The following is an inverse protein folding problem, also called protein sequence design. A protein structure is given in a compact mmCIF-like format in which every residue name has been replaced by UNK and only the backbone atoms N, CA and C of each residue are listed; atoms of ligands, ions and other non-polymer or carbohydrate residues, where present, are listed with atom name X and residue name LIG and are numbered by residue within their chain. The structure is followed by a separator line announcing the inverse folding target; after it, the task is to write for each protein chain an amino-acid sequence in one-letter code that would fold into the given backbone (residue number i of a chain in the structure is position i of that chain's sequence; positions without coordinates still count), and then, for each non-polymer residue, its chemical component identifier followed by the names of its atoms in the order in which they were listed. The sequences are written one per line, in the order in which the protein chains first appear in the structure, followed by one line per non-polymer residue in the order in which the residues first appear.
data_IF_602362579590
#
_entry.id   IF_602362579590
#
_cell.length_a   1.000
_cell.length_b   1.000
_cell.length_c   1.000
_cell.angle_alpha   90.00
_cell.angle_beta   90.00
_cell.angle_gamma   90.00
#
_symmetry.space_group_name_H-M   'P 1'
#
loop_
_entity.id
_entity.type
_entity.pdbx_description
1 polymer ?
#
# COMPACT_ATOMS: atom_id res chain seq x y z
N UNK A 1 -21.10 -13.86 -0.62
CA UNK A 1 -20.23 -14.39 -0.02
C UNK A 1 -18.54 -14.61 -0.61
N UNK A 2 -17.61 -14.18 0.47
CA UNK A 2 -15.85 -14.56 -0.32
C UNK A 2 -15.95 -16.32 -0.47
N UNK A 3 -15.89 -16.54 -1.30
CA UNK A 3 -15.48 -17.67 -2.02
C UNK A 3 -13.93 -18.10 -1.80
N UNK A 4 -13.08 -18.78 -0.83
CA UNK A 4 -11.81 -19.24 -0.64
C UNK A 4 -11.76 -20.09 -1.37
N UNK A 5 -10.90 -20.16 -2.40
CA UNK A 5 -10.89 -20.94 -3.69
C UNK A 5 -8.82 -21.84 -3.51
N UNK A 6 -8.58 -21.59 -2.18
CA UNK A 6 -7.87 -22.65 -1.71
C UNK A 6 -8.35 -23.76 -1.15
N UNK A 7 -7.67 -25.24 -1.14
CA UNK A 7 -7.85 -26.56 -0.86
C UNK A 7 -7.85 -25.88 0.60
N UNK A 8 -8.61 -26.08 1.31
CA UNK A 8 -8.57 -26.75 2.98
C UNK A 8 -7.69 -27.94 3.46
N UNK A 9 -6.31 -27.04 3.64
CA UNK A 9 -5.32 -28.25 4.93
C UNK A 9 -3.95 -28.57 3.63
N UNK A 10 -3.69 -27.94 2.61
CA UNK A 10 -2.34 -27.64 2.14
C UNK A 10 -1.93 -25.52 2.48
N UNK A 11 -0.72 -26.02 3.15
CA UNK A 11 -0.31 -24.23 3.25
C UNK A 11 0.48 -24.34 1.78
N UNK A 12 0.10 -23.80 0.80
CA UNK A 12 1.03 -23.10 -0.28
C UNK A 12 2.73 -23.44 -0.12
N UNK A 13 2.71 -24.16 -1.02
CA UNK A 13 4.61 -24.00 -1.22
C UNK A 13 4.46 -22.41 -1.42
N UNK A 14 6.04 -21.87 -0.61
CA UNK A 14 6.16 -20.17 -0.93
C UNK A 14 7.37 -20.91 -1.98
N UNK A 15 7.46 -20.83 -3.71
CA UNK A 15 8.20 -21.15 -4.40
C UNK A 15 9.08 -20.00 -4.91
N UNK A 16 8.33 -18.74 -4.26
CA UNK A 16 9.46 -17.68 -4.71
C UNK A 16 9.87 -16.98 -2.79
N UNK A 17 10.80 -16.82 -2.16
CA UNK A 17 11.17 -16.73 -1.19
C UNK A 17 11.43 -15.14 -0.94
N UNK A 18 9.88 -14.45 -0.63
CA UNK A 18 9.78 -13.44 -0.08
C UNK A 18 10.43 -13.03 0.96
N UNK A 19 10.75 -12.19 2.27
CA UNK A 19 10.90 -12.23 3.38
C UNK A 19 9.67 -11.33 3.97
N UNK A 20 9.59 -10.48 3.32
CA UNK A 20 8.98 -9.45 3.48
C UNK A 20 8.55 -8.01 2.67
N UNK A 21 8.07 -7.07 2.96
CA UNK A 21 8.39 -5.86 2.46
C UNK A 21 9.09 -5.03 2.73
N UNK A 22 10.51 -4.24 2.02
CA UNK A 22 11.79 -4.20 2.31
C UNK A 22 11.47 -2.30 2.59
N UNK A 23 10.58 -1.56 1.35
CA UNK A 23 10.16 -0.53 1.47
C UNK A 23 9.31 -0.26 0.40
N UNK A 24 8.73 1.11 0.49
CA UNK A 24 7.95 1.32 -0.67
C UNK A 24 8.29 2.65 -0.73
N UNK A 25 8.87 2.90 -2.13
CA UNK A 25 9.38 4.38 -3.04
C UNK A 25 8.00 5.06 -3.42
N UNK A 26 7.68 6.05 -3.19
CA UNK A 26 7.19 7.35 -3.78
C UNK A 26 7.71 8.39 -4.42
N UNK A 27 7.32 8.10 -5.93
CA UNK A 27 7.93 9.67 -6.50
C UNK A 27 7.19 10.90 -6.89
N UNK A 28 7.54 11.74 -6.11
CA UNK A 28 6.81 12.97 -5.43
C UNK A 28 6.88 14.33 -5.87
N UNK A 29 6.34 15.64 -6.34
CA UNK A 29 7.04 16.43 -6.70
C UNK A 29 7.74 17.57 -6.01
N UNK A 30 7.61 17.02 -4.79
CA UNK A 30 8.91 17.55 -4.22
C UNK A 30 9.40 16.86 -2.73
N UNK A 31 9.61 15.97 -2.66
CA UNK A 31 10.29 15.55 -1.77
C UNK A 31 10.44 15.57 -0.35
N UNK A 32 11.01 16.95 0.52
CA UNK A 32 11.51 17.68 1.30
C UNK A 32 9.99 18.23 1.33
N UNK A 33 9.11 18.78 1.07
CA UNK A 33 7.65 18.95 1.70
C UNK A 33 6.92 17.36 1.87
N UNK A 34 7.07 16.54 1.24
CA UNK A 34 6.35 15.36 0.97
C UNK A 34 6.80 14.49 2.85
N UNK A 35 8.07 14.82 2.70
CA UNK A 35 8.75 14.03 4.11
C UNK A 35 8.35 14.80 4.99
N UNK A 36 8.43 16.54 5.16
CA UNK A 36 7.75 16.76 6.22
C UNK A 36 6.37 16.54 6.50
N UNK A 37 5.99 16.64 5.67
CA UNK A 37 4.08 15.99 5.79
C UNK A 37 3.92 14.48 6.82
N UNK A 38 5.08 13.52 5.91
CA UNK A 38 5.04 12.40 6.56
C UNK A 38 5.39 12.23 7.97
N UNK A 39 5.88 13.34 8.21
CA UNK A 39 6.69 13.40 9.44
C UNK A 39 5.87 13.78 10.85
N UNK A 40 5.60 14.92 10.29
CA UNK A 40 4.27 15.74 11.19
C UNK A 40 2.85 15.07 11.08
N UNK A 41 2.30 14.73 10.29
CA UNK A 41 0.83 14.03 10.38
C UNK A 41 1.13 12.78 10.70
N UNK A 42 1.87 11.71 10.26
CA UNK A 42 1.88 10.47 10.34
C UNK A 42 3.33 9.78 11.46
N UNK A 43 3.75 10.73 12.08
CA UNK A 43 4.98 10.59 12.60
C UNK A 43 5.91 9.71 12.70
N UNK A 44 6.39 9.68 11.44
CA UNK A 44 7.63 8.74 10.54
C UNK A 44 8.74 9.42 10.90
N UNK A 45 9.57 8.74 11.67
CA UNK A 45 11.58 9.64 11.78
C UNK A 45 12.33 9.59 10.33
N UNK A 46 12.61 10.59 10.35
CA UNK A 46 13.42 10.94 8.78
C UNK A 46 15.25 10.15 9.48
N UNK A 47 15.36 9.10 8.80
CA UNK A 47 16.76 8.56 8.99
C UNK A 47 17.60 8.33 8.49
N UNK A 48 17.70 8.72 6.68
CA UNK A 48 18.71 8.84 5.61
C UNK A 48 18.39 9.55 4.42
N UNK A 49 18.99 10.57 4.10
CA UNK A 49 18.71 11.15 2.74
C UNK A 49 20.18 11.10 1.72
N UNK A 50 19.42 11.12 0.33
CA UNK A 50 20.45 10.97 -0.72
C UNK A 50 20.25 12.20 -2.04
N UNK A 51 21.07 13.41 -2.30
CA UNK A 51 20.81 14.14 -2.94
C UNK A 51 22.25 14.81 -3.54
N UNK A 52 22.57 16.00 -3.70
CA UNK A 52 23.41 17.15 -3.98
C UNK A 52 24.28 17.01 -3.38
N UNK A 53 24.02 16.72 -1.81
CA UNK A 53 24.99 16.93 -0.70
C UNK A 53 25.89 15.27 -0.90
N UNK A 54 24.82 14.43 -1.12
CA UNK A 54 25.53 12.88 -1.40
C UNK A 54 26.42 13.07 -2.83
N UNK A 55 26.46 14.00 -3.67
CA UNK A 55 26.84 13.59 -4.97
C UNK A 55 25.55 13.01 -5.92
N UNK A 56 24.27 12.86 -5.91
CA UNK A 56 23.71 12.45 -6.81
C UNK A 56 22.58 14.01 -7.06
N UNK A 57 23.21 14.04 -8.32
CA UNK A 57 22.54 15.65 -8.99
C UNK A 57 21.20 15.64 -9.14
N UNK A 58 20.47 14.94 -9.76
CA UNK A 58 19.17 14.50 -10.83
C UNK A 58 18.19 14.20 -10.08
N UNK A 59 18.26 13.45 -8.51
CA UNK A 59 17.30 13.90 -7.81
C UNK A 59 17.75 14.18 -6.29
N UNK A 60 16.40 14.16 -4.98
CA UNK A 60 15.82 13.66 -4.29
C UNK A 60 15.45 12.85 -3.49
N UNK A 61 16.21 12.14 -2.41
CA UNK A 61 15.70 11.11 -1.83
C UNK A 61 15.38 11.09 -0.09
N UNK A 62 14.28 10.83 -0.16
CA UNK A 62 14.29 10.89 1.86
C UNK A 62 13.80 9.76 2.38
N UNK A 63 14.86 8.35 3.66
CA UNK A 63 14.60 7.67 3.87
C UNK A 63 13.41 8.02 5.46
N UNK A 64 12.31 7.13 5.23
CA UNK A 64 11.84 7.35 6.46
C UNK A 64 11.34 6.23 7.35
N UNK A 65 10.99 6.30 8.49
CA UNK A 65 10.99 4.88 9.29
C UNK A 65 9.69 5.15 10.61
N UNK A 66 8.82 4.15 10.28
CA UNK A 66 8.34 4.03 11.75
C UNK A 66 7.93 2.23 11.77
N UNK A 67 8.03 1.63 13.05
CA UNK A 67 8.14 0.32 13.10
C UNK A 67 9.01 -0.60 12.14
N UNK A 68 8.61 -1.25 11.38
CA UNK A 68 9.07 -1.66 10.18
C UNK A 68 8.87 -0.92 8.79
N UNK A 69 7.84 0.13 8.91
CA UNK A 69 7.79 0.82 7.93
C UNK A 69 8.66 1.66 6.75
N UNK A 70 9.61 1.45 5.88
CA UNK A 70 9.92 2.23 5.26
C UNK A 70 9.64 2.84 4.10
N UNK A 71 9.62 3.91 4.36
CA UNK A 71 9.05 4.84 3.05
C UNK A 71 9.92 5.59 2.13
N UNK A 72 10.70 5.90 1.02
CA UNK A 72 10.88 6.18 0.60
C UNK A 72 10.17 6.86 -0.62
N UNK A 73 10.98 8.50 -0.54
CA UNK A 73 10.48 9.87 -0.78
C UNK A 73 11.35 10.75 -2.14
N UNK A 74 11.10 10.31 -3.47
CA UNK A 74 12.05 10.31 -3.71
C UNK A 74 11.22 11.83 -5.21
N UNK A 75 11.92 12.89 -5.26
CA UNK A 75 11.81 13.89 -6.45
C UNK A 75 12.72 14.34 -7.35
N UNK A 76 12.24 14.67 -8.33
CA UNK A 76 13.33 15.05 -9.41
C UNK A 76 13.89 16.47 -9.07
N UNK A 77 14.92 16.64 -9.40
CA UNK A 77 15.76 17.87 -9.11
C UNK A 77 15.62 18.81 -10.76
N UNK A 78 15.01 18.37 -11.63
CA UNK A 78 15.42 18.86 -12.91
C UNK A 78 13.87 18.64 -13.28
N UNK A 79 13.82 19.12 -14.63
CA UNK A 79 12.45 18.60 -16.07
C UNK A 79 12.04 17.64 -16.62
N UNK A 80 13.31 17.52 -16.73
CA UNK A 80 14.19 16.33 -17.41
C UNK A 80 13.98 14.40 -16.78
N UNK A 81 13.90 13.47 -17.31
CA UNK A 81 14.13 12.39 -16.78
C UNK A 81 13.00 11.71 -16.47
N UNK A 82 12.29 10.45 -16.17
CA UNK A 82 11.67 9.46 -15.59
C UNK A 82 11.08 9.63 -14.55
N UNK A 83 11.65 10.18 -13.30
CA UNK A 83 11.08 10.87 -12.25
C UNK A 83 10.05 12.09 -12.82
N UNK A 84 10.66 13.09 -12.93
CA UNK A 84 10.06 14.49 -14.25
C UNK A 84 8.72 14.04 -14.86
N UNK A 85 8.79 12.99 -15.39
CA UNK A 85 7.43 12.16 -16.52
C UNK A 85 6.62 11.65 -15.71
N UNK A 86 6.87 10.21 -14.80
CA UNK A 86 5.94 10.38 -14.26
C UNK A 86 5.23 11.11 -13.07
N UNK A 87 5.93 12.02 -12.50
CA UNK A 87 4.89 12.99 -11.65
C UNK A 87 3.87 13.95 -12.58
N UNK A 88 4.52 14.39 -13.79
CA UNK A 88 3.85 15.23 -14.77
C UNK A 88 3.14 14.30 -15.19
N UNK A 89 2.87 13.11 -15.70
CA UNK A 89 1.79 12.22 -15.76
C UNK A 89 0.93 11.55 -14.45
N UNK A 90 1.46 11.04 -13.37
CA UNK A 90 0.54 10.38 -12.47
C UNK A 90 0.54 11.82 -11.26
N UNK A 91 0.81 12.68 -11.21
CA UNK A 91 1.21 13.27 -9.69
C UNK A 91 2.00 12.63 -8.84
N UNK A 92 1.88 12.72 -7.63
CA UNK A 92 2.29 11.78 -6.63
C UNK A 92 1.72 10.75 -6.41
N UNK A 93 2.45 9.36 -6.54
CA UNK A 93 2.39 7.88 -6.17
C UNK A 93 3.33 6.96 -5.82
N UNK A 94 3.03 5.75 -5.73
CA UNK A 94 4.11 4.79 -5.63
C UNK A 94 4.61 4.17 -6.85
N UNK A 95 6.26 4.62 -6.92
CA UNK A 95 6.43 3.82 -8.03
C UNK A 95 7.15 2.28 -7.65
N UNK A 96 7.86 1.90 -6.49
CA UNK A 96 8.20 0.87 -6.08
C UNK A 96 7.80 0.12 -4.93
N UNK A 97 7.21 -0.74 -4.92
CA UNK A 97 6.69 -1.58 -3.72
C UNK A 97 7.77 -3.11 -3.48
N UNK A 98 9.03 -2.58 -2.57
CA UNK A 98 10.20 -2.96 -2.91
C UNK A 98 10.28 -4.51 -1.93
N UNK A 99 10.51 -5.64 -2.70
CA UNK A 99 10.64 -6.98 -1.53
C UNK A 99 12.16 -7.16 -1.35
N UNK A 100 12.25 -7.54 -0.13
CA UNK A 100 13.33 -8.27 1.08
C UNK A 100 13.07 -9.87 0.78
N UNK A 101 14.29 -10.54 0.16
CA UNK A 101 14.47 -11.90 -0.19
C UNK A 101 16.35 -12.27 0.33
N UNK A 102 16.51 -13.33 0.06
CA UNK A 102 17.84 -13.60 1.11
C UNK A 102 19.16 -14.13 -0.37
N UNK A 103 18.42 -14.02 -1.65
CA UNK A 103 19.51 -13.99 -2.80
C UNK A 103 18.37 -13.05 -3.76
N UNK A 104 18.89 -12.28 -4.23
CA UNK A 104 18.49 -11.03 -5.05
C UNK A 104 19.22 -11.66 -6.89
N UNK A 105 19.80 -12.45 -6.72
CA UNK A 105 19.60 -12.84 -8.23
C UNK A 105 19.35 -14.17 -8.63
N UNK A 106 18.94 -14.93 -7.74
CA UNK A 106 18.18 -16.43 -7.98
C UNK A 106 16.93 -15.78 -8.09
N UNK A 107 16.11 -14.87 -7.11
CA UNK A 107 14.76 -14.16 -7.13
C UNK A 107 14.34 -13.69 -8.54
N UNK A 108 15.64 -12.56 -9.58
CA UNK A 108 15.22 -12.11 -10.88
C UNK A 108 15.45 -13.21 -11.76
N UNK A 109 16.13 -13.67 -11.96
CA UNK A 109 16.28 -15.23 -12.34
C UNK A 109 14.64 -15.54 -12.45
N UNK A 110 14.50 -16.01 -11.18
CA UNK A 110 13.30 -17.14 -11.72
C UNK A 110 11.90 -15.90 -11.96
N UNK A 111 11.88 -14.89 -11.57
CA UNK A 111 10.75 -14.37 -11.91
C UNK A 111 10.89 -14.01 -13.71
N UNK A 112 12.25 -13.53 -14.02
CA UNK A 112 12.26 -13.46 -15.43
C UNK A 112 12.25 -14.39 -16.33
N UNK A 113 12.32 -15.67 -16.13
CA UNK A 113 12.37 -16.95 -16.39
C UNK A 113 10.52 -17.27 -16.28
N UNK A 114 10.28 -17.32 -15.32
CA UNK A 114 8.44 -17.18 -15.67
C UNK A 114 7.89 -16.26 -16.36
N UNK A 115 8.49 -15.21 -16.57
CA UNK A 115 8.25 -13.96 -17.66
C UNK A 115 7.88 -12.73 -17.40
N UNK A 116 8.29 -12.29 -16.02
CA UNK A 116 8.96 -11.00 -15.86
C UNK A 116 9.39 -9.94 -16.78
N UNK A 117 9.02 -8.56 -16.84
CA UNK A 117 10.11 -7.99 -17.61
C UNK A 117 11.11 -6.99 -16.75
N UNK A 118 12.17 -7.33 -16.86
CA UNK A 118 13.57 -6.97 -16.12
C UNK A 118 13.28 -5.02 -16.29
N UNK A 119 13.54 -4.62 -15.13
CA UNK A 119 13.39 -3.21 -15.17
C UNK A 119 15.10 -2.66 -15.12
N UNK A 120 15.45 -3.46 -13.75
CA UNK A 120 17.00 -3.70 -13.92
C UNK A 120 17.48 -4.86 -13.18
N UNK A 121 18.74 -4.95 -13.87
CA UNK A 121 19.67 -6.28 -13.43
C UNK A 121 20.31 -6.16 -12.61
N UNK A 122 20.27 -7.31 -11.86
CA UNK A 122 21.12 -7.60 -10.54
C UNK A 122 22.19 -6.80 -10.11
N UNK A 123 22.27 -5.24 -9.56
CA UNK A 123 22.93 -4.33 -9.48
C UNK A 123 23.97 -4.83 -7.89
N UNK A 124 25.13 -4.54 -7.94
CA UNK A 124 25.80 -4.62 -6.18
C UNK A 124 26.15 -3.06 -6.38
N UNK A 125 25.13 -2.52 -5.43
CA UNK A 125 25.53 -1.58 -4.53
C UNK A 125 26.61 -1.64 -3.64
N UNK A 126 27.59 -0.82 -3.14
CA UNK A 126 28.46 -0.82 -1.98
C UNK A 126 28.94 0.47 -1.57
N UNK A 127 29.35 0.43 -0.29
CA UNK A 127 30.20 1.47 0.56
C UNK A 127 30.85 0.92 1.22
N UNK A 128 31.26 1.47 2.57
CA UNK A 128 31.72 1.02 3.91
C UNK A 128 31.10 0.05 4.72
N UNK A 129 30.27 0.33 4.73
CA UNK A 129 29.22 -0.89 5.66
C UNK A 129 28.80 -2.34 4.94
N UNK A 130 29.25 -2.57 3.59
CA UNK A 130 29.00 -3.98 2.85
C UNK A 130 28.53 -3.88 1.50
N UNK A 131 27.69 -4.67 1.24
CA UNK A 131 27.02 -4.56 0.00
C UNK A 131 25.69 -4.84 -0.29
N UNK A 132 24.99 -4.40 -1.11
CA UNK A 132 23.30 -4.49 -1.03
C UNK A 132 23.11 -5.01 -2.90
N UNK A 133 22.61 -6.03 -2.97
CA UNK A 133 21.92 -6.74 -4.29
C UNK A 133 20.86 -6.31 -4.31
N UNK A 134 20.22 -5.41 -5.66
CA UNK A 134 19.09 -4.59 -5.69
C UNK A 134 18.84 -5.54 -7.38
N UNK A 135 17.64 -5.75 -7.70
CA UNK A 135 16.93 -5.83 -9.02
C UNK A 135 16.05 -5.35 -9.29
N UNK A 136 15.48 -5.46 -10.42
CA UNK A 136 13.71 -5.00 -10.61
C UNK A 136 12.80 -5.68 -11.68
N UNK A 137 11.64 -5.45 -11.39
CA UNK A 137 10.25 -6.20 -12.04
C UNK A 137 9.50 -5.53 -12.27
N UNK A 138 9.31 -5.44 -13.85
CA UNK A 138 7.69 -4.46 -13.90
C UNK A 138 6.78 -5.15 -13.36
N UNK A 139 5.59 -4.52 -12.70
CA UNK A 139 4.29 -4.45 -12.65
C UNK A 139 3.65 -3.74 -13.13
N UNK A 140 1.89 -3.81 -12.72
CA UNK A 140 0.77 -2.72 -13.42
C UNK A 140 1.32 -1.40 -13.57
N UNK A 141 0.89 -0.57 -14.72
CA UNK A 141 0.98 0.39 -14.98
C UNK A 141 2.86 0.53 -15.21
N UNK A 142 3.03 1.64 -14.22
CA UNK A 142 4.59 2.33 -13.73
C UNK A 142 5.24 2.18 -13.37
N UNK A 143 4.31 0.94 -12.08
CA UNK A 143 5.23 0.25 -10.96
C UNK A 143 5.82 -0.78 -11.22
N UNK A 144 6.72 -0.92 -9.75
CA UNK A 144 8.30 -2.10 -9.95
C UNK A 144 7.84 -2.68 -8.86
N UNK A 145 8.32 -3.83 -8.90
CA UNK A 145 8.93 -4.18 -7.65
C UNK A 145 10.47 -4.22 -7.74
N UNK A 146 11.06 -3.91 -6.49
CA UNK A 146 12.36 -4.18 -6.47
C UNK A 146 12.67 -5.41 -5.66
N UNK A 147 13.54 -6.22 -5.93
CA UNK A 147 14.19 -7.64 -5.23
C UNK A 147 15.44 -6.98 -4.10
N UNK A 148 15.36 -7.08 -2.62
CA UNK A 148 16.98 -6.77 -2.15
C UNK A 148 17.07 -7.65 -1.42
N UNK A 149 18.33 -7.81 -1.91
CA UNK A 149 19.40 -8.68 -0.94
C UNK A 149 20.04 -7.69 0.08
N UNK A 150 20.24 -8.00 1.18
CA UNK A 150 20.44 -6.82 2.45
C UNK A 150 21.72 -7.99 3.37
N UNK A 151 22.19 -9.09 3.51
CA UNK A 151 22.64 -10.14 3.98
C UNK A 151 24.08 -9.85 4.48
N UNK A 152 23.84 -8.96 3.61
CA UNK A 152 26.18 -8.35 3.43
C UNK A 152 26.93 -6.99 4.15
N UNK A 153 24.93 -6.52 3.99
CA UNK A 153 25.07 -4.93 4.74
C UNK A 153 24.93 -4.50 5.94
N UNK A 154 25.67 -3.63 6.60
CA UNK A 154 25.48 -3.15 7.89
C UNK A 154 25.34 -1.47 7.93
N UNK A 155 24.54 -0.98 6.79
CA UNK A 155 24.35 0.66 6.56
C UNK A 155 22.92 0.53 7.20
N UNK A 156 22.46 1.75 6.79
CA UNK A 156 20.72 2.27 7.68
C UNK A 156 20.14 1.36 6.28
N UNK A 157 20.52 1.94 4.98
CA UNK A 157 19.32 1.99 4.17
C UNK A 157 20.09 1.02 2.78
N UNK A 158 20.22 2.02 1.99
CA UNK A 158 21.32 1.53 0.67
C UNK A 158 22.76 2.36 0.75
N UNK A 159 23.71 1.93 0.00
CA UNK A 159 24.92 2.63 -0.42
C UNK A 159 24.50 3.84 -1.12
N UNK A 160 24.95 4.93 -0.96
CA UNK A 160 24.81 5.99 -1.31
C UNK A 160 23.73 6.94 -0.46
N UNK A 161 23.03 6.64 0.81
CA UNK A 161 22.01 7.34 1.59
C UNK A 161 23.05 7.89 3.19
N UNK A 162 23.15 8.99 3.23
CA UNK A 162 23.70 9.39 4.10
C UNK A 162 22.80 9.75 5.48
N UNK A 163 23.24 9.37 6.74
CA UNK A 163 22.34 9.77 7.72
C UNK A 163 21.93 10.87 7.64
N UNK A 164 20.49 11.25 7.75
CA UNK A 164 19.75 12.24 8.10
C UNK A 164 19.43 12.83 9.44
N UNK A 165 19.71 14.25 9.69
CA UNK A 165 19.41 14.68 11.43
C UNK A 165 18.17 15.54 11.38
N UNK A 166 17.49 15.35 12.58
CA UNK A 166 16.98 16.39 12.63
C UNK A 166 16.36 16.90 14.22
N UNK A 167 16.28 18.34 14.45
CA UNK A 167 15.85 18.74 15.66
C UNK A 167 14.27 18.61 16.13
N UNK A 168 13.59 18.92 15.11
CA UNK A 168 12.44 18.35 14.90
C UNK A 168 11.91 16.34 14.91
N UNK A 169 11.92 15.83 15.51
CA UNK A 169 11.73 14.27 16.31
C UNK A 169 9.95 14.35 16.62
N UNK A 170 9.18 14.07 15.65
CA UNK A 170 8.03 13.67 15.80
C UNK A 170 7.73 12.52 16.89
N UNK A 171 6.70 12.63 17.67
CA UNK A 171 6.19 11.47 18.34
C UNK A 171 5.90 9.99 17.44
N UNK A 172 6.03 8.73 17.46
CA UNK A 172 4.94 7.58 16.91
C UNK A 172 3.83 8.02 16.94
N UNK A 173 2.98 7.43 16.09
CA UNK A 173 1.61 7.16 16.42
C UNK A 173 0.96 5.54 16.42
N UNK A 174 2.11 5.02 16.41
CA UNK A 174 2.14 3.30 16.89
C UNK A 174 1.90 2.62 15.55
N UNK A 175 2.06 3.19 14.13
CA UNK A 175 2.17 2.38 12.89
C UNK A 175 3.06 1.29 13.20
N UNK A 176 3.32 -0.04 12.79
CA UNK A 176 4.08 -0.85 12.67
C UNK A 176 5.03 -2.04 11.93
N UNK A 177 3.73 -2.20 10.96
CA UNK A 177 4.16 -2.53 9.71
C UNK A 177 3.40 -2.36 8.31
N UNK A 178 3.81 -2.57 7.27
CA UNK A 178 3.10 -2.45 6.02
C UNK A 178 1.94 -3.65 5.82
N UNK A 179 0.75 -3.96 6.32
CA UNK A 179 -0.15 -4.98 6.02
C UNK A 179 -0.18 -5.43 4.84
N UNK A 180 -1.04 -4.40 3.71
CA UNK A 180 -0.94 -4.60 2.35
C UNK A 180 -0.79 -3.63 1.43
N UNK A 181 -1.36 -3.70 0.26
CA UNK A 181 -0.82 -2.75 -0.96
C UNK A 181 -1.61 -3.07 -1.76
N UNK A 182 -2.84 -1.82 -2.14
CA UNK A 182 -4.15 -2.72 -3.27
C UNK A 182 -3.56 -1.59 -4.70
N UNK A 183 -3.96 -2.46 -5.24
CA UNK A 183 -3.45 -1.74 -7.02
C UNK A 183 -4.88 -1.41 -7.64
N UNK A 184 -5.16 -0.67 -8.22
CA UNK A 184 -6.24 -0.51 -9.22
C UNK A 184 -5.42 -0.89 -10.73
N UNK A 185 -6.33 -1.71 -11.48
CA UNK A 185 -5.98 -1.80 -12.87
C UNK A 185 -7.62 -1.31 -13.53
N UNK A 186 -6.96 -1.37 -14.97
CA UNK A 186 -8.19 -1.88 -15.53
C UNK A 186 -9.17 -2.92 -15.98
N UNK A 187 -10.60 -2.19 -16.55
CA UNK A 187 -11.47 -3.05 -16.65
C UNK A 187 -10.76 -4.31 -17.69
N UNK A 188 -11.13 -5.73 -17.51
CA UNK A 188 -10.39 -7.00 -17.60
C UNK A 188 -9.51 -7.07 -17.53
N UNK A 189 -8.54 -6.51 -16.80
CA UNK A 189 -6.84 -6.46 -16.07
C UNK A 189 -6.83 -7.36 -14.91
N UNK A 190 -7.72 -7.48 -13.90
CA UNK A 190 -7.56 -8.23 -12.60
C UNK A 190 -7.02 -9.46 -13.30
N UNK A 191 -7.64 -10.49 -13.67
CA UNK A 191 -7.49 -11.41 -14.11
C UNK A 191 -5.99 -11.65 -14.48
N UNK A 192 -5.58 -10.58 -15.45
CA UNK A 192 -4.20 -10.70 -16.04
C UNK A 192 -3.16 -10.76 -14.90
N UNK A 193 -3.47 -9.41 -14.31
CA UNK A 193 -2.43 -9.45 -12.95
C UNK A 193 -2.36 -10.76 -11.98
N UNK A 194 -3.66 -11.16 -11.58
CA UNK A 194 -3.57 -12.02 -10.91
C UNK A 194 -2.65 -13.65 -11.45
N UNK A 195 -2.90 -13.92 -12.54
CA UNK A 195 -1.78 -14.37 -13.25
C UNK A 195 -0.63 -14.68 -13.46
N UNK A 196 -0.24 -12.79 -13.26
CA UNK A 196 1.10 -12.44 -13.48
C UNK A 196 1.86 -12.82 -12.33
N UNK A 197 1.43 -12.49 -10.71
CA UNK A 197 1.22 -12.85 -9.71
C UNK A 197 1.71 -14.48 -9.38
N UNK A 198 0.68 -15.26 -10.15
CA UNK A 198 0.90 -16.19 -9.72
C UNK A 198 2.16 -16.74 -10.53
N UNK A 199 2.13 -16.63 -11.42
CA UNK A 199 2.66 -17.30 -12.67
C UNK A 199 4.68 -16.95 -11.84
N UNK A 200 4.40 -15.77 -12.09
CA UNK A 200 5.76 -15.05 -11.90
C UNK A 200 6.50 -15.28 -10.59
N UNK A 201 5.96 -15.26 -9.58
CA UNK A 201 6.14 -15.05 -7.99
C UNK A 201 5.39 -16.01 -7.50
N UNK A 202 4.53 -16.87 -7.61
CA UNK A 202 4.23 -18.19 -7.02
C UNK A 202 2.97 -17.78 -6.10
N UNK A 203 2.39 -16.56 -6.08
CA UNK A 203 1.48 -16.14 -5.10
C UNK A 203 -0.29 -17.11 -5.31
N UNK A 204 -0.61 -17.20 -4.39
CA UNK A 204 -2.16 -17.97 -4.54
C UNK A 204 -3.12 -16.52 -4.01
N UNK A 205 -4.36 -16.97 -4.93
CA UNK A 205 -5.02 -16.41 -4.42
C UNK A 205 -6.20 -16.42 -3.09
N UNK A 206 -5.96 -15.51 -2.43
CA UNK A 206 -6.33 -15.39 -1.20
C UNK A 206 -7.26 -15.67 -0.97
N UNK A 207 -8.17 -14.40 -1.80
CA UNK A 207 -10.03 -14.18 -1.43
C UNK A 207 -10.06 -13.38 -2.57
N UNK A 208 -11.17 -13.69 -3.15
CA UNK A 208 -12.31 -13.25 -4.27
C UNK A 208 -13.29 -12.49 -3.86
N UNK A 209 -13.77 -11.17 -4.78
CA UNK A 209 -15.24 -10.46 -4.28
C UNK A 209 -15.34 -10.10 -5.99
N UNK A 210 -16.93 -10.32 -6.29
CA UNK A 210 -17.40 -10.38 -7.07
C UNK A 210 -18.04 -8.97 -6.78
N UNK A 211 -18.57 -8.27 -8.62
CA UNK A 211 -19.59 -7.02 -8.08
C UNK A 211 -20.67 -7.37 -7.24
N UNK A 212 -21.27 -8.08 -6.92
CA UNK A 212 -22.01 -8.53 -6.51
C UNK A 212 -21.97 -8.37 -5.09
N UNK A 213 -20.58 -8.60 -4.43
CA UNK A 213 -20.06 -8.39 -3.36
C UNK A 213 -19.38 -7.23 -2.65
N UNK A 214 -18.97 -6.30 -3.86
CA UNK A 214 -18.77 -5.36 -3.86
C UNK A 214 -19.01 -4.30 -4.57
N UNK A 215 -20.81 -3.56 -4.10
CA UNK A 215 -21.14 -2.81 -5.13
C UNK A 215 -22.24 -1.52 -4.17
N UNK A 216 -22.92 -0.66 -4.64
CA UNK A 216 -23.59 0.18 -4.27
C UNK A 216 -25.22 0.18 -5.31
N UNK A 217 -25.59 1.12 -5.20
CA UNK A 217 -26.57 1.92 -5.76
C UNK A 217 -26.09 2.14 -7.34
N UNK A 218 -25.06 2.80 -7.01
CA UNK A 218 -24.21 3.45 -8.43
C UNK A 218 -23.14 3.13 -9.44
N UNK A 219 -22.48 2.25 -8.28
CA UNK A 219 -21.13 1.73 -8.71
C UNK A 219 -20.62 0.41 -8.64
N UNK A 220 -19.70 -0.39 -8.63
CA UNK A 220 -19.03 -1.22 -8.48
C UNK A 220 -17.91 -1.53 -9.08
N UNK A 221 -17.36 -2.94 -7.77
CA UNK A 221 -15.53 -3.21 -8.38
C UNK A 221 -15.47 -4.73 -8.28
N UNK A 222 -14.95 -5.27 -8.92
CA UNK A 222 -14.31 -6.53 -8.53
C UNK A 222 -12.68 -6.79 -7.97
N UNK A 223 -12.53 -7.69 -7.05
CA UNK A 223 -10.97 -7.60 -6.32
C UNK A 223 -10.79 -9.12 -6.24
N UNK A 224 -9.47 -9.44 -6.62
CA UNK A 224 -8.83 -10.47 -6.27
C UNK A 224 -7.62 -10.08 -5.30
N UNK A 225 -7.29 -10.56 -4.00
CA UNK A 225 -6.17 -10.96 -3.32
C UNK A 225 -4.96 -12.11 -3.51
N UNK A 226 -3.87 -11.35 -3.97
CA UNK A 226 -3.12 -12.62 -4.62
C UNK A 226 -2.07 -12.07 -2.91
N UNK A 227 -1.91 -13.53 -2.12
CA UNK A 227 -0.72 -13.40 -1.08
C UNK A 227 0.07 -14.44 -1.46
N UNK A 228 1.71 -14.22 -1.10
CA UNK A 228 2.88 -15.49 -1.10
C UNK A 228 2.42 -16.23 0.27
N UNK A 229 3.33 -17.64 0.02
CA UNK A 229 2.84 -18.60 0.99
C UNK A 229 3.28 -18.42 2.03
N UNK A 230 4.01 -17.46 2.58
CA UNK A 230 3.73 -17.00 4.15
C UNK A 230 2.95 -16.07 4.76
N UNK A 231 2.27 -14.92 3.61
CA UNK A 231 1.40 -14.23 4.21
C UNK A 231 1.68 -13.32 4.61
N UNK A 232 2.90 -12.64 4.27
CA UNK A 232 3.78 -11.20 4.58
C UNK A 232 3.18 -10.40 3.22
N UNK A 233 2.82 -11.14 2.08
CA UNK A 233 2.89 -10.15 1.57
C UNK A 233 1.78 -10.33 0.51
N UNK A 234 0.44 -9.04 0.70
CA UNK A 234 -1.04 -9.43 0.35
C UNK A 234 -0.76 -7.97 -0.12
N UNK A 235 -1.53 -8.62 -2.22
CA UNK A 235 -1.91 -7.39 -2.86
C UNK A 235 -3.12 -7.77 -3.45
N UNK A 236 -4.37 -6.84 -2.87
CA UNK A 236 -5.80 -6.71 -3.09
C UNK A 236 -5.38 -5.91 -5.19
N UNK A 237 -6.01 -6.58 -5.67
CA UNK A 237 -5.86 -5.97 -7.33
C UNK A 237 -7.65 -6.39 -7.52
N UNK A 238 -7.63 -4.94 -7.55
CA UNK A 238 -9.09 -4.04 -7.88
C UNK A 238 -9.11 -3.76 -9.76
N UNK A 239 -10.74 -4.12 -10.09
CA UNK A 239 -10.79 -3.57 -11.32
C UNK A 239 -12.45 -3.12 -11.61
N UNK A 240 -12.16 -1.88 -12.16
CA UNK A 240 -14.28 -1.47 -12.21
C UNK A 240 -14.88 -2.44 -12.51
N UNK A 241 -16.46 -2.33 -12.20
CA UNK A 241 -17.23 -3.28 -12.70
C UNK A 241 -18.38 -2.39 -13.84
N UNK A 242 -19.60 -2.77 -13.92
CA UNK A 242 -20.50 -2.54 -14.22
C UNK A 242 -21.36 -1.61 -13.26
N UNK A 243 -21.21 -0.31 -13.17
CA UNK A 243 -22.24 0.05 -12.59
C UNK A 243 -23.21 1.48 -13.10
N UNK A 244 -23.88 1.92 -12.89
CA UNK A 244 -25.03 3.19 -13.05
C UNK A 244 -24.21 4.40 -13.43
N UNK A 245 -23.09 4.56 -13.00
CA UNK A 245 -22.43 5.61 -12.66
C UNK A 245 -20.52 5.24 -12.21
N UNK A 246 -20.21 6.33 -12.65
CA UNK A 246 -18.49 5.83 -12.47
C UNK A 246 -18.19 5.47 -11.13
N UNK A 247 -17.33 4.67 -11.42
CA UNK A 247 -16.74 3.60 -10.27
C UNK A 247 -15.53 4.48 -9.25
N UNK A 248 -15.25 4.47 -8.20
CA UNK A 248 -13.82 5.21 -7.64
C UNK A 248 -12.55 4.64 -8.58
N UNK A 249 -12.83 3.30 -8.85
CA UNK A 249 -11.31 2.27 -9.39
C UNK A 249 -11.40 3.45 -11.11
N UNK A 250 -12.62 3.62 -11.52
CA UNK A 250 -12.61 4.60 -12.50
C UNK A 250 -11.73 5.80 -12.70
N UNK A 251 -12.63 6.19 -11.91
CA UNK A 251 -11.81 7.75 -10.99
C UNK A 251 -10.29 7.72 -11.09
N UNK A 252 -9.77 7.06 -10.25
CA UNK A 252 -8.55 6.66 -10.05
C UNK A 252 -8.11 6.70 -10.95
N UNK A 253 -8.09 5.58 -12.40
CA UNK A 253 -7.32 5.69 -13.71
C UNK A 253 -7.22 6.39 -13.86
N UNK A 254 -8.35 7.50 -14.15
CA UNK A 254 -8.56 8.82 -15.30
C UNK A 254 -7.64 9.55 -14.77
N UNK A 255 -7.33 9.96 -13.12
CA UNK A 255 -6.62 10.90 -12.51
C UNK A 255 -5.08 10.41 -12.29
N UNK A 256 -5.13 9.42 -12.66
CA UNK A 256 -3.44 8.61 -12.19
C UNK A 256 -3.08 8.26 -13.58
N UNK A 257 -4.31 8.40 -14.82
CA UNK A 257 -3.89 8.39 -15.98
C UNK A 257 -2.94 6.60 -16.03
N UNK A 258 -3.77 6.37 -15.80
CA UNK A 258 -3.50 4.34 -15.94
C UNK A 258 -3.61 3.82 -14.65
N UNK A 259 -2.58 2.36 -14.50
CA UNK A 259 -2.86 1.34 -13.40
C UNK A 259 -1.88 2.38 -12.35
N UNK A 260 -2.08 1.61 -11.15
CA UNK A 260 -1.18 1.92 -10.11
C UNK A 260 -1.76 1.63 -8.49
N UNK A 261 -0.60 2.23 -7.58
CA UNK A 261 -1.38 1.47 -6.29
C UNK A 261 -2.32 3.03 -5.63
N UNK A 262 -3.37 2.03 -5.23
CA UNK A 262 -4.58 2.78 -4.72
C UNK A 262 -4.19 3.58 -3.34
N UNK A 263 -4.00 2.25 -2.20
CA UNK A 263 -3.53 2.77 -0.87
C UNK A 263 -2.77 1.68 -0.33
N UNK A 264 -2.10 2.21 0.60
CA UNK A 264 -1.39 1.37 1.56
C UNK A 264 -1.90 1.22 2.61
N UNK A 265 -2.03 -0.35 3.29
CA UNK A 265 -2.82 -0.44 4.73
C UNK A 265 -1.39 -0.98 5.81
N UNK A 266 -1.52 0.15 6.45
CA UNK A 266 -0.03 0.01 7.76
C UNK A 266 -1.48 0.12 8.90
N UNK A 267 -0.44 -1.27 9.40
CA UNK A 267 -1.00 -2.39 11.14
C UNK A 267 -0.44 -1.26 11.81
N UNK A 268 -1.42 -0.85 13.03
CA UNK A 268 -1.47 -0.58 14.41
C UNK A 268 -1.82 -1.85 15.45
N UNK A 269 -1.30 -1.61 16.73
CA UNK A 269 -1.85 -2.35 17.66
C UNK A 269 -2.97 -1.62 18.91
N UNK A 270 -3.17 -0.42 18.07
CA UNK A 270 -3.56 0.49 19.02
C UNK A 270 -4.73 1.54 17.96
N UNK A 271 -5.66 1.08 17.57
CA UNK A 271 -6.30 1.32 16.15
C UNK A 271 -6.88 3.21 16.86
N UNK A 272 -7.40 3.14 18.12
CA UNK A 272 -8.25 4.45 18.14
C UNK A 272 -7.20 5.28 18.91
N UNK A 273 -6.23 4.90 19.36
CA UNK A 273 -5.11 6.05 20.03
C UNK A 273 -4.31 6.70 18.69
N UNK A 274 -4.47 5.54 17.54
CA UNK A 274 -3.48 6.09 16.50
C UNK A 274 -4.49 6.85 15.71
N UNK A 275 -5.79 6.55 15.47
CA UNK A 275 -6.48 7.35 14.75
C UNK A 275 -6.39 9.21 15.58
N UNK A 276 -7.33 9.22 16.87
CA UNK A 276 -7.09 10.21 17.42
C UNK A 276 -5.65 11.13 17.55
N UNK A 277 -4.27 10.03 17.21
CA UNK A 277 -3.05 11.24 17.12
C UNK A 277 -3.27 11.14 15.92
N UNK A 278 -3.09 11.01 14.57
CA UNK A 278 -3.39 11.46 13.52
C UNK A 278 -4.67 12.09 13.02
N UNK A 279 -5.63 12.13 13.42
CA UNK A 279 -6.74 13.42 13.75
C UNK A 279 -6.34 14.75 13.99
N UNK A 280 -5.66 14.77 15.51
CA UNK A 280 -4.84 15.86 16.23
C UNK A 280 -3.85 16.41 15.14
N UNK A 281 -3.18 15.42 14.41
CA UNK A 281 -2.31 16.43 13.30
C UNK A 281 -2.91 16.77 11.78
N UNK A 282 -3.90 16.83 11.87
CA UNK A 282 -4.58 17.19 10.98
C UNK A 282 -4.56 16.07 9.39
N UNK A 283 -4.71 15.03 10.18
CA UNK A 283 -5.20 14.07 8.64
C UNK A 283 -6.81 13.32 9.21
N UNK A 284 -7.24 13.87 7.29
CA UNK A 284 -8.52 13.75 7.07
C UNK A 284 -8.95 11.91 7.01
N UNK A 285 -10.17 11.57 7.42
CA UNK A 285 -10.43 10.41 7.07
C UNK A 285 -11.81 10.39 6.79
N UNK A 286 -12.13 9.44 5.46
CA UNK A 286 -13.32 9.05 5.17
C UNK A 286 -14.63 9.46 6.42
N UNK A 287 -16.08 9.73 5.94
CA UNK A 287 -16.40 9.75 6.89
C UNK A 287 -17.95 8.29 7.09
N UNK A 288 -18.11 7.82 8.24
CA UNK A 288 -19.24 6.65 8.12
C UNK A 288 -20.11 7.17 8.65
N UNK A 289 -21.14 6.86 8.21
CA UNK A 289 -22.86 7.18 8.95
C UNK A 289 -22.76 6.05 10.45
N UNK A 290 -23.38 7.00 11.39
CA UNK A 290 -23.55 6.68 12.65
C UNK A 290 -24.60 5.55 12.79
N UNK A 291 -25.15 5.16 11.58
CA UNK A 291 -26.06 4.23 11.29
C UNK A 291 -25.25 2.69 11.44
N UNK A 292 -24.49 2.88 10.92
CA UNK A 292 -23.46 1.71 10.41
C UNK A 292 -23.02 0.99 11.84
N UNK A 293 -22.79 1.55 12.74
CA UNK A 293 -22.84 1.20 14.37
C UNK A 293 -24.16 0.82 15.30
N UNK A 294 -25.38 1.56 15.02
CA UNK A 294 -26.57 0.69 15.33
C UNK A 294 -26.47 -0.94 15.65
N UNK A 295 -26.51 -1.25 14.08
CA UNK A 295 -26.02 -2.84 13.96
C UNK A 295 -24.80 -3.89 14.23
N UNK A 296 -23.65 -2.66 14.02
CA UNK A 296 -22.36 -3.34 14.01
C UNK A 296 -22.34 -4.64 14.96
N UNK A 297 -22.92 -4.51 15.78
CA UNK A 297 -22.64 -5.85 16.75
C UNK A 297 -23.39 -6.89 16.35
N UNK A 298 -24.51 -6.72 15.78
CA UNK A 298 -25.36 -7.79 15.29
C UNK A 298 -24.63 -8.70 14.50
N UNK A 299 -23.47 -8.06 13.61
CA UNK A 299 -23.36 -8.64 12.45
C UNK A 299 -21.81 -8.89 13.17
N UNK A 300 -21.35 -8.28 13.78
CA UNK A 300 -19.13 -8.78 13.84
C UNK A 300 -19.85 -9.58 15.32
N UNK A 301 -20.99 -9.60 16.22
CA UNK A 301 -20.30 -10.33 17.60
C UNK A 301 -19.90 -9.44 18.66
N UNK A 302 -19.45 -10.29 19.79
CA UNK A 302 -18.66 -9.15 20.66
C UNK A 302 -17.47 -9.22 20.16
N UNK A 303 -16.76 -7.83 20.70
CA UNK A 303 -15.44 -7.52 20.69
C UNK A 303 -15.02 -6.69 22.23
N UNK A 304 -13.67 -6.67 21.50
CA UNK A 304 -13.04 -5.91 23.20
C UNK A 304 -12.75 -4.18 23.48
N UNK A 305 -13.01 -3.55 21.92
CA UNK A 305 -13.09 -2.54 21.95
C UNK A 305 -14.76 -1.62 22.46
N UNK A 306 -14.69 -1.16 22.64
CA UNK A 306 -16.04 0.30 23.13
C UNK A 306 -16.55 0.46 22.06
N UNK A 307 -18.25 0.39 21.67
CA UNK A 307 -18.56 1.17 20.38
C UNK A 307 -18.41 2.50 20.32
N UNK A 308 -18.70 3.08 21.19
CA UNK A 308 -18.30 4.89 21.40
C UNK A 308 -17.53 5.37 20.78
N UNK A 309 -16.12 4.76 20.97
CA UNK A 309 -14.75 5.55 20.48
C UNK A 309 -14.42 4.79 18.59
N UNK A 310 -15.16 4.16 18.69
CA UNK A 310 -15.35 3.50 17.35
C UNK A 310 -16.22 4.26 16.38
N UNK A 311 -17.48 4.81 17.14
CA UNK A 311 -18.13 5.21 16.54
C UNK A 311 -17.92 7.02 16.36
N UNK A 312 -17.23 7.37 17.24
CA UNK A 312 -16.28 8.90 17.45
C UNK A 312 -15.77 8.99 16.27
N UNK A 313 -14.61 8.13 16.12
CA UNK A 313 -13.29 8.13 14.96
C UNK A 313 -13.88 7.74 13.78
N UNK A 314 -15.11 6.91 13.68
CA UNK A 314 -15.22 6.47 11.99
C UNK A 314 -14.76 5.12 11.75
N UNK A 315 -14.69 4.59 12.85
CA UNK A 315 -13.84 2.91 12.74
C UNK A 315 -14.71 1.82 12.22
N UNK A 316 -14.49 1.80 10.98
CA UNK A 316 -15.16 -0.11 10.64
C UNK A 316 -14.68 -1.24 11.32
N UNK A 317 -15.28 -2.20 11.65
CA UNK A 317 -15.65 -3.88 12.13
C UNK A 317 -15.80 -4.15 11.77
N UNK A 318 -15.37 -5.59 11.25
CA UNK A 318 -15.37 -6.88 10.10
C UNK A 318 -14.89 -8.05 11.11
N UNK A 319 -15.73 -9.33 10.51
CA UNK A 319 -15.10 -10.51 11.17
C UNK A 319 -15.17 -11.83 10.34
N UNK A 320 -14.19 -12.39 10.83
CA UNK A 320 -14.34 -13.50 9.95
C UNK A 320 -13.93 -14.71 10.77
N UNK A 321 -13.91 -16.13 10.65
CA UNK A 321 -13.53 -17.14 11.14
C UNK A 321 -12.53 -17.28 12.38
N UNK A 322 -11.39 -16.30 11.77
CA UNK A 322 -10.14 -16.25 13.00
C UNK A 322 -10.30 -15.39 13.94
N UNK A 323 -11.17 -14.63 14.03
CA UNK A 323 -11.01 -13.03 14.64
C UNK A 323 -11.88 -11.83 13.97
N UNK A 324 -11.22 -10.55 14.70
CA UNK A 324 -12.19 -9.65 13.96
C UNK A 324 -10.79 -8.75 13.56
N UNK A 325 -11.33 -7.64 13.00
CA UNK A 325 -10.17 -6.15 12.40
C UNK A 325 -11.58 -5.33 12.49
N UNK A 326 -10.08 -4.19 12.49
CA UNK A 326 -10.75 -2.97 13.29
C UNK A 326 -10.17 -1.78 11.49
N UNK A 327 -10.77 -1.11 11.02
CA UNK A 327 -9.96 -0.70 10.10
C UNK A 327 -10.65 0.76 9.68
N UNK A 328 -10.13 1.87 9.20
CA UNK A 328 -10.50 3.44 8.70
C UNK A 328 -9.60 3.46 7.65
N UNK A 329 -10.16 4.52 6.79
CA UNK A 329 -9.31 4.86 5.42
C UNK A 329 -8.94 6.49 5.35
N UNK A 330 -8.01 7.28 5.43
CA UNK A 330 -7.96 8.65 4.95
C UNK A 330 -8.64 8.67 3.81
N UNK A 331 -8.87 9.96 3.74
CA UNK A 331 -9.14 10.87 2.10
C UNK A 331 -7.57 10.78 2.02
N UNK A 332 -8.02 10.77 -0.07
CA UNK A 332 -6.47 11.09 -0.49
C UNK A 332 -5.52 11.99 -0.17
N UNK A 333 -4.07 11.63 0.04
CA UNK A 333 -2.99 12.75 1.04
C UNK A 333 -2.43 13.38 0.42
N UNK A 334 -3.04 13.66 -1.45
CA UNK A 334 -2.50 15.16 -2.38
C UNK A 334 -3.76 15.29 -3.26
N UNK A 335 -3.73 16.25 -3.87
CA UNK A 335 -4.66 17.01 -4.40
C UNK A 335 -5.55 16.15 -5.11
N UNK A 336 -4.74 14.93 -6.57
CA UNK A 336 -5.79 14.35 -7.71
C UNK A 336 -6.37 12.91 -6.38
N UNK A 337 -6.87 12.43 -6.60
CA UNK A 337 -7.68 11.26 -5.69
C UNK A 337 -7.56 10.04 -6.13
N UNK A 338 -6.37 9.89 -6.01
CA UNK A 338 -5.67 8.79 -6.08
C UNK A 338 -4.76 7.93 -4.90
N UNK A 339 -4.05 8.38 -4.16
CA UNK A 339 -3.40 7.42 -3.36
C UNK A 339 -3.90 7.76 -1.78
N UNK A 340 -4.88 7.02 -0.91
CA UNK A 340 -4.75 6.88 0.61
C UNK A 340 -4.10 6.19 1.60
N UNK A 341 -4.12 6.27 2.67
CA UNK A 341 -4.40 5.14 3.86
C UNK A 341 -5.28 4.38 4.15
N UNK A 342 -4.48 3.09 4.20
CA UNK A 342 -5.90 2.40 5.93
C UNK A 342 -4.79 2.15 6.32
N UNK A 343 -5.66 2.85 7.84
CA UNK A 343 -5.12 2.04 9.23
C UNK A 343 -6.32 0.76 9.77
N UNK A 344 -5.07 -0.10 10.03
CA UNK A 344 -5.87 -1.60 10.20
C UNK A 344 -5.21 -2.21 12.03
N UNK A 345 -6.00 -2.76 12.17
CA UNK A 345 -5.68 -3.49 13.68
C UNK A 345 -6.33 -4.65 13.18
N UNK A 346 -5.56 -5.58 13.48
CA UNK A 346 -5.86 -7.37 12.82
C UNK A 346 -5.99 -7.34 14.80
N UNK A 347 -7.13 -8.55 15.30
CA UNK A 347 -7.35 -9.41 16.45
C UNK A 347 -7.58 -10.50 16.15
N UNK A 348 -6.61 -11.57 15.22
CA UNK A 348 -7.42 -12.81 14.88
C UNK A 348 -7.48 -12.96 13.15
N UNK A 349 -8.21 -11.82 13.06
CA UNK A 349 -9.15 -12.01 11.43
C UNK A 349 -7.74 -11.73 10.38
N UNK A 350 -8.14 -12.63 9.54
CA UNK A 350 -7.00 -12.94 7.97
C UNK A 350 -7.73 -12.13 6.90
N UNK A 351 -9.10 -11.86 7.12
CA UNK A 351 -9.79 -10.98 5.82
C UNK A 351 -9.55 -9.51 5.92
N UNK A 352 -10.17 -9.22 4.56
CA UNK A 352 -9.86 -7.78 4.01
C UNK A 352 -11.59 -6.72 4.55
N UNK A 353 -12.37 -6.99 5.25
CA UNK A 353 -13.53 -6.34 5.79
C UNK A 353 -14.67 -6.53 4.57
N UNK A 354 -14.95 -7.58 4.16
CA UNK A 354 -16.39 -7.60 3.19
C UNK A 354 -17.17 -6.89 3.37
N UNK A 355 -17.72 -7.22 5.02
CA UNK A 355 -18.60 -6.70 5.80
C UNK A 355 -18.86 -4.90 5.72
N UNK A 356 -17.58 -4.65 5.27
CA UNK A 356 -17.33 -3.06 5.66
C UNK A 356 -17.34 -2.28 3.96
N UNK A 357 -17.46 -3.25 2.97
CA UNK A 357 -17.22 -2.68 1.72
C UNK A 357 -18.25 -1.73 1.31
N UNK A 358 -19.82 -1.93 1.75
CA UNK A 358 -20.65 -1.16 1.63
C UNK A 358 -20.41 0.31 1.95
N UNK A 359 -19.92 0.62 3.44
CA UNK A 359 -19.77 1.82 3.95
C UNK A 359 -18.56 2.65 3.35
N UNK A 360 -17.66 1.57 2.98
CA UNK A 360 -16.61 2.17 2.68
C UNK A 360 -17.13 2.98 1.25
N UNK A 361 -17.46 1.98 0.55
CA UNK A 361 -17.67 2.57 -1.13
C UNK A 361 -19.29 3.51 -1.36
N UNK A 362 -20.07 4.05 -0.17
CA UNK A 362 -20.73 4.78 -0.06
C UNK A 362 -20.54 6.15 0.58
N UNK A 363 -19.20 6.42 1.17
CA UNK A 363 -18.24 6.99 1.39
C UNK A 363 -17.29 7.55 0.60
N UNK A 364 -16.72 7.02 -0.22
CA UNK A 364 -15.90 7.37 -1.58
C UNK A 364 -16.68 8.14 -2.35
N UNK A 365 -18.31 7.67 -2.52
CA UNK A 365 -19.02 7.99 -3.57
C UNK A 365 -19.54 9.61 -3.24
N UNK A 366 -19.68 9.57 -1.84
CA UNK A 366 -19.97 11.16 -1.55
C UNK A 366 -19.15 11.78 -1.75
N UNK A 367 -17.69 11.52 -1.36
CA UNK A 367 -16.43 12.52 -1.78
C UNK A 367 -15.98 12.50 -3.19
N UNK A 368 -16.68 11.45 -4.50
CA UNK A 368 -16.71 12.14 -5.86
C UNK A 368 -17.75 12.24 -6.31
N UNK A 369 -18.81 12.55 -5.19
CA UNK A 369 -19.90 13.45 -5.78
C UNK A 369 -19.73 15.22 -5.25
N UNK A 370 -18.72 15.16 -4.29
CA UNK A 370 -18.51 16.54 -3.85
C UNK A 370 -17.39 17.29 -4.70
N UNK A 371 -17.11 16.50 -5.86
CA UNK A 371 -15.50 16.59 -6.75
C UNK A 371 -16.30 16.75 -8.63
N UNK A 372 -17.73 16.72 -8.23
CA UNK A 372 -19.05 16.11 -9.37
C UNK A 372 -17.89 15.27 -10.56
N UNK A 373 -17.37 13.74 -9.65
CA UNK A 373 -16.99 13.06 -10.41
C UNK A 373 -18.11 11.49 -9.93
N UNK A 374 -19.66 11.63 -9.70
CA UNK A 374 -20.28 10.72 -9.52
C UNK A 374 -21.62 10.47 -10.33
#
# INVERSE_FOLDING_TARGET
MATSTAPVGATPIDTFPINGTDFIEFWVGNAKQSMLYYRAAFGYSLKAYRGPETGVRDRASYLLEQGKIRFVLTSALGPDGEIAAHVAKHGDGVRDMAFWVDDARDAHQKAVERGAISVQEPTVLKDEQGEVVIAGIRTYGDTIHSIVERRNYNGLFLPGFRVATSEYVPASVGLKYVDHCVGNVELGKMNVWVEYYSKVLGFFNLLSFDDKTISTEYSALMSKVMSNGNGRIKFPINEPAKGKKKSQIEEYLDFYRGPGVQHIAVATDDIIGTVRALRARGVEFLTIPRSYYETVLDRVGKIDEDIAPLAELGILVDRDDEGYLLQIFTKPVQDRPTLFFEIIQRKGAKSFGAGNFKALFESIEREQALRGNL
#
